data_IF_238525870134
#
_entry.id   IF_238525870134
#
_cell.length_a   1.000
_cell.length_b   1.000
_cell.length_c   1.000
_cell.angle_alpha   90.00
_cell.angle_beta   90.00
_cell.angle_gamma   90.00
#
_symmetry.space_group_name_H-M   'P 1'
#
loop_
_entity.id
_entity.type
_entity.pdbx_description
1 polymer ?
#
# COMPACT_ATOMS: atom_id res chain seq x y z
N UNK A 1 -13.21 -12.80 3.51
CA UNK A 1 -12.09 -11.89 4.04
C UNK A 1 -13.35 -11.54 4.76
N UNK A 2 -12.80 -11.35 5.89
CA UNK A 2 -13.35 -10.59 7.50
C UNK A 2 -12.68 -9.38 7.15
N UNK A 3 -13.32 -8.43 7.16
CA UNK A 3 -12.97 -7.08 7.10
C UNK A 3 -13.05 -6.57 8.48
N UNK A 4 -11.80 -6.16 9.14
CA UNK A 4 -11.59 -6.01 10.31
C UNK A 4 -12.83 -4.72 10.57
N UNK A 5 -13.59 -4.60 11.20
CA UNK A 5 -14.48 -3.76 11.55
C UNK A 5 -14.58 -3.45 13.22
N UNK A 6 -14.06 -2.13 13.37
CA UNK A 6 -13.50 -1.35 14.08
C UNK A 6 -14.63 0.01 14.47
N UNK A 7 -15.53 0.47 15.73
CA UNK A 7 -15.89 1.73 15.74
C UNK A 7 -15.12 2.62 15.54
N UNK A 8 -14.04 2.28 15.68
CA UNK A 8 -12.81 3.37 15.35
C UNK A 8 -11.87 3.15 14.22
N UNK A 9 -12.04 2.42 13.56
CA UNK A 9 -11.19 2.16 12.38
C UNK A 9 -11.31 3.10 10.94
N UNK A 10 -9.72 3.19 11.16
CA UNK A 10 -9.61 4.64 10.20
C UNK A 10 -9.66 4.15 8.64
N UNK A 11 -10.64 5.33 8.55
CA UNK A 11 -11.76 5.28 7.11
C UNK A 11 -10.94 5.72 6.37
N UNK A 12 -11.27 4.63 5.26
CA UNK A 12 -10.15 4.84 3.98
C UNK A 12 -8.62 4.37 3.94
N UNK A 13 -7.48 4.56 2.83
CA UNK A 13 -6.48 3.89 2.90
C UNK A 13 -5.48 4.22 4.07
N UNK A 14 -4.72 3.34 5.17
CA UNK A 14 -3.85 2.83 5.68
C UNK A 14 -2.25 3.44 5.11
N UNK A 15 -1.87 4.55 5.40
CA UNK A 15 -0.73 5.49 5.03
C UNK A 15 0.09 5.02 5.76
N UNK A 16 1.57 5.88 6.09
CA UNK A 16 2.44 5.52 6.52
C UNK A 16 2.21 6.74 7.66
N UNK A 17 2.22 8.27 6.43
CA UNK A 17 1.58 9.24 7.24
C UNK A 17 0.87 9.68 8.26
N UNK A 18 -0.86 8.37 7.73
CA UNK A 18 -1.92 8.94 8.28
C UNK A 18 -1.77 7.67 9.99
N UNK A 19 -0.97 7.10 9.95
CA UNK A 19 -0.43 5.35 11.02
C UNK A 19 0.23 7.16 11.99
N UNK A 20 1.29 7.66 11.97
CA UNK A 20 1.75 8.52 12.54
C UNK A 20 1.11 9.52 13.36
N UNK A 21 0.27 10.15 12.10
CA UNK A 21 -0.95 11.47 12.32
C UNK A 21 -2.01 10.84 13.19
N UNK A 22 -2.39 9.99 13.54
CA UNK A 22 -3.66 9.33 13.65
C UNK A 22 -3.85 9.93 15.33
N UNK A 23 -5.01 10.43 15.61
CA UNK A 23 -5.23 10.90 17.08
C UNK A 23 -5.62 10.03 17.88
N UNK A 24 -4.97 9.64 19.05
CA UNK A 24 -5.46 8.11 19.94
C UNK A 24 -5.82 8.80 21.48
N UNK A 25 -7.35 9.05 21.57
CA UNK A 25 -8.00 9.62 22.91
C UNK A 25 -7.22 8.52 23.96
N UNK A 26 -6.93 9.58 25.32
CA UNK A 26 -6.81 9.49 26.31
C UNK A 26 -7.21 8.83 26.83
N UNK A 27 -7.14 8.01 28.01
CA UNK A 27 -8.22 7.20 29.01
C UNK A 27 -8.90 8.32 29.73
N UNK A 28 -9.91 7.89 30.22
CA UNK A 28 -10.69 8.91 31.63
C UNK A 28 -9.73 8.34 32.91
N UNK A 29 -10.08 9.91 33.66
CA UNK A 29 -9.07 9.77 34.93
C UNK A 29 -9.41 8.63 35.35
N UNK A 30 -8.61 7.88 36.28
CA UNK A 30 -8.57 6.60 36.95
C UNK A 30 -8.65 5.14 36.47
N UNK A 31 -8.63 5.68 34.81
CA UNK A 31 -8.59 3.90 34.42
C UNK A 31 -6.89 4.23 33.24
N UNK A 32 -6.62 3.13 33.66
CA UNK A 32 -4.91 3.27 32.91
C UNK A 32 -5.39 2.92 31.36
N UNK A 33 -4.44 3.20 31.03
CA UNK A 33 -4.49 3.19 29.06
C UNK A 33 -3.11 3.13 28.71
N UNK A 34 -2.99 2.78 27.77
CA UNK A 34 -1.23 2.90 26.91
C UNK A 34 -0.08 3.92 27.35
N UNK A 35 0.89 3.49 27.38
CA UNK A 35 2.06 4.44 27.41
C UNK A 35 2.16 5.05 26.42
N UNK A 36 2.40 6.53 26.08
CA UNK A 36 2.24 7.43 25.19
C UNK A 36 3.51 7.01 24.97
N UNK A 37 4.84 6.81 24.97
CA UNK A 37 5.91 6.86 24.37
C UNK A 37 5.70 5.14 23.52
N UNK A 38 5.44 4.15 24.35
CA UNK A 38 5.39 2.71 23.50
C UNK A 38 4.90 2.83 22.12
N UNK A 39 3.85 3.10 22.16
CA UNK A 39 2.61 3.33 21.07
C UNK A 39 3.42 4.25 19.46
N UNK A 40 3.66 5.33 20.66
CA UNK A 40 4.27 6.29 19.67
C UNK A 40 5.54 5.38 18.58
N UNK A 41 6.64 5.07 19.38
CA UNK A 41 7.41 3.99 19.16
C UNK A 41 6.98 3.09 17.91
N UNK A 42 5.92 2.31 18.60
CA UNK A 42 5.08 1.02 17.69
C UNK A 42 4.24 1.81 16.67
N UNK A 43 4.09 3.09 16.33
CA UNK A 43 3.42 3.46 15.74
C UNK A 43 4.34 4.07 13.94
N UNK A 44 5.82 4.93 15.06
CA UNK A 44 6.63 4.93 14.24
C UNK A 44 7.22 3.32 13.54
N UNK A 45 7.53 2.86 14.45
CA UNK A 45 7.74 1.39 13.00
C UNK A 45 7.09 0.97 12.75
N UNK A 46 5.53 1.04 12.28
CA UNK A 46 4.76 0.25 12.28
C UNK A 46 4.54 1.41 10.95
N UNK A 47 4.64 1.91 10.93
CA UNK A 47 4.78 3.51 9.44
C UNK A 47 6.12 3.33 8.52
N UNK A 48 6.61 2.72 9.21
CA UNK A 48 8.36 2.42 8.38
C UNK A 48 8.13 1.18 7.78
N UNK A 49 7.83 -0.15 8.56
CA UNK A 49 7.47 -1.25 7.53
C UNK A 49 6.44 -1.05 6.54
N UNK A 50 5.22 -0.10 6.77
CA UNK A 50 4.25 -0.22 6.24
C UNK A 50 4.78 1.23 4.51
N UNK A 51 5.57 1.52 4.57
CA UNK A 51 6.32 2.30 3.76
C UNK A 51 7.37 1.37 2.91
N UNK A 52 8.06 0.60 3.44
CA UNK A 52 8.54 -0.83 2.37
C UNK A 52 8.16 -1.36 2.19
N UNK A 53 6.58 -2.13 2.43
CA UNK A 53 6.28 -2.78 1.73
C UNK A 53 5.24 -2.31 0.71
N UNK A 54 4.88 -1.15 1.07
CA UNK A 54 4.07 -0.03 -0.39
C UNK A 54 4.96 0.13 -1.50
N UNK A 55 6.29 0.44 -1.45
CA UNK A 55 7.29 0.60 -2.14
C UNK A 55 7.81 -0.86 -3.06
N UNK A 56 8.02 -1.72 -2.32
CA UNK A 56 8.28 -3.37 -2.77
C UNK A 56 6.94 -3.90 -3.64
N UNK A 57 5.87 -3.37 -2.92
CA UNK A 57 4.56 -3.20 -4.05
C UNK A 57 4.69 -2.64 -5.02
N UNK A 58 5.21 -1.46 -4.70
CA UNK A 58 4.70 -0.53 -5.97
C UNK A 58 6.16 -0.74 -7.38
N UNK A 59 7.05 -1.12 -6.68
CA UNK A 59 7.95 -1.44 -7.57
C UNK A 59 7.92 -3.11 -8.77
N UNK A 60 7.12 -4.37 -7.70
CA UNK A 60 6.25 -5.28 -8.45
C UNK A 60 5.53 -4.72 -9.54
N UNK A 61 4.03 -3.88 -9.10
CA UNK A 61 3.35 -3.18 -9.99
C UNK A 61 4.27 -2.62 -11.07
N UNK A 62 5.17 -1.88 -10.96
CA UNK A 62 5.50 -1.43 -12.26
C UNK A 62 6.55 -2.13 -13.43
N UNK A 63 7.15 -3.37 -12.45
CA UNK A 63 7.70 -4.55 -13.45
C UNK A 63 6.25 -5.14 -14.08
N UNK A 64 5.55 -5.91 -13.31
CA UNK A 64 4.00 -5.91 -14.01
C UNK A 64 3.49 -5.26 -15.11
N UNK A 65 3.32 -3.59 -14.90
CA UNK A 65 3.21 -3.39 -16.22
C UNK A 65 3.94 -3.09 -17.54
N UNK A 66 5.69 -2.91 -17.09
CA UNK A 66 6.73 -3.11 -18.06
C UNK A 66 6.27 -4.56 -18.69
N UNK A 67 6.34 -5.38 -17.96
CA UNK A 67 6.50 -7.17 -18.88
C UNK A 67 4.96 -6.63 -20.03
N UNK A 68 4.05 -6.47 -19.16
CA UNK A 68 2.47 -6.75 -20.20
C UNK A 68 2.74 -5.89 -21.18
N UNK A 69 3.20 -4.69 -21.29
CA UNK A 69 3.47 -3.63 -22.36
C UNK A 69 4.61 -3.98 -23.37
N UNK A 70 5.58 -4.70 -22.35
CA UNK A 70 6.18 -5.39 -23.80
C UNK A 70 5.62 -6.00 -24.53
N UNK A 71 4.85 -7.07 -24.14
CA UNK A 71 4.35 -8.32 -24.41
C UNK A 71 3.45 -7.99 -25.28
N UNK A 72 2.58 -6.72 -24.99
CA UNK A 72 1.46 -6.03 -25.96
C UNK A 72 2.25 -5.01 -27.30
N UNK A 73 3.31 -5.22 -26.85
CA UNK A 73 4.24 -4.42 -28.22
C UNK A 73 4.65 -5.23 -29.35
N UNK A 74 5.25 -6.74 -28.59
CA UNK A 74 5.19 -7.93 -29.44
C UNK A 74 4.41 -8.21 -30.28
N UNK A 75 3.24 -8.45 -29.23
CA UNK A 75 1.92 -9.50 -30.04
C UNK A 75 1.61 -8.17 -31.19
N UNK A 76 1.14 -6.82 -30.64
CA UNK A 76 1.19 -6.03 -32.23
C UNK A 76 1.70 -6.32 -33.32
N UNK A 77 3.46 -5.87 -33.04
CA UNK A 77 4.46 -6.39 -34.46
C UNK A 77 4.25 -7.69 -34.84
N UNK A 78 3.81 -8.49 -34.30
CA UNK A 78 3.54 -9.76 -34.43
C UNK A 78 2.65 -10.12 -35.50
N UNK A 79 1.37 -9.45 -35.09
CA UNK A 79 -0.29 -9.46 -35.87
C UNK A 79 0.14 -8.32 -37.38
N UNK A 80 0.91 -7.47 -37.28
CA UNK A 80 1.43 -6.93 -38.12
C UNK A 80 1.92 -7.59 -39.66
N UNK A 81 3.32 -8.73 -39.07
CA UNK A 81 3.87 -9.54 -39.70
C UNK A 81 3.27 -10.55 -40.01
N UNK A 82 2.04 -10.91 -39.66
CA UNK A 82 1.23 -12.08 -39.44
C UNK A 82 -0.02 -11.45 -40.96
N UNK A 83 -0.48 -10.16 -40.73
CA UNK A 83 -1.56 -9.87 -41.53
C UNK A 83 -1.05 -9.32 -43.10
N UNK A 84 0.68 -9.33 -43.17
CA UNK A 84 0.94 -9.05 -44.64
C UNK A 84 1.51 -7.48 -44.73
N UNK A 85 1.64 -6.74 -44.36
CA UNK A 85 2.00 -5.84 -44.53
C UNK A 85 3.43 -5.83 -45.21
N UNK A 86 3.82 -6.26 -46.05
CA UNK A 86 5.29 -5.95 -46.65
C UNK A 86 5.27 -5.57 -47.94
N UNK A 87 5.67 -4.68 -48.58
CA UNK A 87 5.27 -3.50 -49.39
C UNK A 87 5.01 -3.64 -50.87
#
# INVERSE_FOLDING_TARGET
>A
MTVYRSRNALRGPLTPARIVAVPLALTRRGRRGYQVDDVDALLHRLAYELRERSRERDEARAESRRIKHALRSWQSAEAARRLGYWP
#
